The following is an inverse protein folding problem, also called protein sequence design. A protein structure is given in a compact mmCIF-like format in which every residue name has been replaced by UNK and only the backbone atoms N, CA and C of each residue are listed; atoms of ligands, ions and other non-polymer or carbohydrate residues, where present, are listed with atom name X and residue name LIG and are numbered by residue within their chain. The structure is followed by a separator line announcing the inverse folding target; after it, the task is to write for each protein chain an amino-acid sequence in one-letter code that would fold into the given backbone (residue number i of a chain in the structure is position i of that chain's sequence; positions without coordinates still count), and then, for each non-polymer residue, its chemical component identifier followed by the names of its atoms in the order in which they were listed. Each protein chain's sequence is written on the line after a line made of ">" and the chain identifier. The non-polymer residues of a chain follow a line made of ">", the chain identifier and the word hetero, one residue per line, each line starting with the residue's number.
data_IF_408939999346
#
_entry.id   IF_408939999346
#
_cell.length_a   1.000
_cell.length_b   1.000
_cell.length_c   1.000
_cell.angle_alpha   90.00
_cell.angle_beta   90.00
_cell.angle_gamma   90.00
#
_symmetry.space_group_name_H-M   'P 1'
#
loop_
_entity.id
_entity.type
_entity.pdbx_description
1 polymer ?
#
# COMPACT_ATOMS: atom_id res chain seq x y z
N UNK A 1 -8.44 14.82 -1.37
CA UNK A 1 -8.65 15.68 -1.87
C UNK A 1 -7.41 16.20 -2.71
N UNK A 2 -6.02 14.97 -3.44
CA UNK A 2 -5.85 15.11 -4.27
C UNK A 2 -5.73 14.52 -5.53
N UNK A 3 -5.83 12.89 -5.49
CA UNK A 3 -6.68 12.35 -6.07
C UNK A 3 -7.42 13.45 -7.48
N UNK A 4 -8.47 13.65 -7.09
CA UNK A 4 -9.15 14.33 -8.06
C UNK A 4 -8.42 15.57 -8.95
N UNK A 5 -7.72 16.16 -8.05
CA UNK A 5 -6.56 16.80 -8.63
C UNK A 5 -5.95 16.51 -9.87
N UNK A 6 -5.25 15.26 -9.33
CA UNK A 6 -4.55 14.63 -10.45
C UNK A 6 -5.02 14.15 -11.29
N UNK A 7 -6.50 14.03 -11.79
CA UNK A 7 -7.50 13.37 -12.44
C UNK A 7 -7.57 14.94 -13.56
N UNK A 8 -7.46 15.80 -12.82
CA UNK A 8 -8.11 17.26 -13.72
C UNK A 8 -6.70 17.70 -14.54
N UNK A 9 -5.53 17.11 -14.53
CA UNK A 9 -4.39 17.23 -15.35
C UNK A 9 -3.40 19.10 -15.06
N UNK A 10 -4.11 19.27 -14.07
CA UNK A 10 -3.34 21.14 -13.58
C UNK A 10 -2.05 20.55 -12.69
N UNK A 11 -2.02 19.14 -12.02
CA UNK A 11 -0.79 19.11 -11.52
C UNK A 11 0.28 18.48 -12.43
N UNK A 12 1.30 19.43 -12.42
CA UNK A 12 2.86 18.13 -13.00
C UNK A 12 3.61 17.76 -12.24
N UNK A 13 4.10 16.25 -12.36
CA UNK A 13 5.11 16.42 -11.38
C UNK A 13 6.54 16.96 -12.04
N UNK A 14 7.48 17.22 -11.06
CA UNK A 14 8.32 17.59 -11.21
C UNK A 14 9.37 16.87 -10.80
N UNK A 15 10.91 16.59 -11.20
CA UNK A 15 12.03 16.32 -10.56
C UNK A 15 11.54 14.34 -10.17
N UNK A 16 11.47 13.68 -11.18
CA UNK A 16 10.99 12.56 -10.89
C UNK A 16 12.61 11.61 -11.17
N UNK A 17 13.55 12.49 -11.30
CA UNK A 17 14.50 11.36 -11.79
C UNK A 17 15.39 11.42 -10.25
N UNK A 18 14.51 12.37 -9.22
CA UNK A 18 14.99 12.26 -8.09
C UNK A 18 13.74 11.90 -6.97
N UNK A 19 12.86 10.86 -7.20
CA UNK A 19 11.79 10.79 -6.82
C UNK A 19 12.69 9.48 -6.26
N UNK A 20 12.32 8.97 -5.34
CA UNK A 20 12.51 7.83 -4.01
C UNK A 20 11.39 6.70 -4.34
N UNK A 21 10.93 5.44 -5.00
CA UNK A 21 9.82 4.25 -4.61
C UNK A 21 10.27 3.60 -3.23
N UNK A 22 9.20 4.13 -2.61
CA UNK A 22 9.17 2.89 -1.16
C UNK A 22 8.59 1.81 -1.63
N UNK A 23 8.88 0.78 -0.84
CA UNK A 23 8.07 -0.64 -0.65
C UNK A 23 7.24 -0.36 -0.56
N UNK A 24 6.11 -1.59 -1.01
CA UNK A 24 4.47 -1.92 -0.40
C UNK A 24 4.62 -2.05 1.31
N UNK A 25 3.27 -1.47 1.30
CA UNK A 25 3.15 -1.77 2.92
C UNK A 25 3.44 -3.29 3.75
N UNK A 26 4.04 -3.06 5.00
CA UNK A 26 3.89 -4.42 5.37
C UNK A 26 3.29 -4.48 6.50
N UNK A 27 2.25 -5.66 6.74
CA UNK A 27 1.72 -6.01 7.83
C UNK A 27 2.37 -6.74 8.79
N UNK A 28 2.62 -6.04 10.11
CA UNK A 28 3.63 -7.35 11.20
C UNK A 28 2.60 -7.69 11.62
N UNK A 29 2.91 -8.84 11.88
CA UNK A 29 2.19 -10.26 13.13
C UNK A 29 2.65 -11.02 13.13
N UNK A 30 2.85 -11.41 14.53
CA UNK A 30 3.15 -12.59 15.11
C UNK A 30 2.70 -13.91 14.63
N UNK A 31 3.66 -14.52 13.92
CA UNK A 31 2.99 -16.40 13.23
C UNK A 31 3.04 -17.33 14.23
N UNK A 32 3.11 -17.38 15.33
CA UNK A 32 3.51 -18.16 16.41
C UNK A 32 2.26 -18.44 16.94
N UNK A 33 1.45 -17.45 17.52
CA UNK A 33 -0.07 -17.26 18.12
C UNK A 33 -0.97 -18.08 17.24
N UNK A 34 -1.38 -19.29 16.81
CA UNK A 34 -2.64 -19.52 16.23
C UNK A 34 -3.20 -18.46 15.58
N UNK A 35 -3.25 -17.62 14.14
CA UNK A 35 -3.45 -17.35 13.86
C UNK A 35 -5.16 -17.40 13.73
N UNK A 36 -6.19 -16.66 14.32
CA UNK A 36 -7.53 -16.99 14.38
C UNK A 36 -8.07 -17.12 12.44
N UNK A 37 -9.10 -18.52 12.04
CA UNK A 37 -9.16 -18.59 10.57
C UNK A 37 -9.29 -16.86 10.11
N UNK A 38 -10.39 -16.13 10.72
CA UNK A 38 -10.58 -15.25 10.12
C UNK A 38 -9.47 -13.90 10.18
N UNK A 39 -8.16 -14.02 11.41
CA UNK A 39 -7.04 -13.02 10.60
C UNK A 39 -6.29 -13.75 9.67
N UNK A 40 -6.28 -14.92 9.03
CA UNK A 40 -5.99 -15.54 7.97
C UNK A 40 -6.55 -15.31 7.04
N UNK A 41 -7.94 -15.04 6.68
CA UNK A 41 -8.52 -15.07 5.83
C UNK A 41 -7.95 -13.44 5.34
N UNK A 42 -8.13 -12.93 6.43
CA UNK A 42 -7.51 -11.22 6.20
C UNK A 42 -6.32 -10.86 5.20
N UNK A 43 -5.11 -11.41 6.75
CA UNK A 43 -3.97 -11.71 5.75
C UNK A 43 -4.12 -11.50 4.27
N UNK A 44 -4.67 -13.31 3.40
CA UNK A 44 -5.11 -13.14 2.67
C UNK A 44 -5.29 -12.70 1.89
N UNK A 45 -6.38 -11.78 2.01
CA UNK A 45 -7.21 -10.48 1.23
C UNK A 45 -6.59 -9.55 0.95
N UNK A 46 -5.87 -8.80 1.98
CA UNK A 46 -4.34 -8.03 1.68
C UNK A 46 -3.15 -7.88 1.06
N UNK A 47 -2.77 -9.43 0.96
CA UNK A 47 -1.75 -9.68 0.50
C UNK A 47 -1.71 -9.63 -0.91
N UNK A 48 -0.55 -8.66 -1.23
CA UNK A 48 -0.55 -8.14 -2.68
C UNK A 48 0.10 -9.13 -3.50
N UNK A 49 0.20 -9.35 -4.90
CA UNK A 49 0.65 -10.53 -5.81
C UNK A 49 2.17 -10.00 -6.26
#
# INVERSE_FOLDING_TARGET
>A
MVREELHSGKPVSLLNDWFTTYDGYYLYYPSRRQSSPLFRLLVDALRFK
#
